data_IF_358582472190
#
_entry.id   IF_358582472190
#
_cell.length_a   1.000
_cell.length_b   1.000
_cell.length_c   1.000
_cell.angle_alpha   90.00
_cell.angle_beta   90.00
_cell.angle_gamma   90.00
#
_symmetry.space_group_name_H-M   'P 1'
#
loop_
_entity.id
_entity.type
_entity.pdbx_description
1 polymer ?
#
# COMPACT_ATOMS: atom_id res chain seq x y z
N UNK A 1 -3.54 20.86 48.30
CA UNK A 1 -2.57 20.60 47.11
C UNK A 1 -2.50 18.87 46.68
N UNK A 2 -2.98 18.88 45.79
CA UNK A 2 -2.80 17.21 45.41
C UNK A 2 -1.56 17.01 44.56
N UNK A 3 -0.60 15.83 45.48
CA UNK A 3 0.85 15.86 44.86
C UNK A 3 0.22 14.86 43.32
N UNK A 4 0.39 15.28 42.68
CA UNK A 4 0.43 13.81 41.49
C UNK A 4 1.34 13.10 42.10
N UNK A 5 1.65 12.12 42.24
CA UNK A 5 2.82 11.16 42.60
C UNK A 5 3.25 11.46 41.13
N UNK A 6 4.40 10.88 40.67
CA UNK A 6 4.59 10.90 38.85
C UNK A 6 4.35 9.51 38.62
N UNK A 7 4.07 9.55 37.70
CA UNK A 7 4.15 7.89 36.65
C UNK A 7 4.58 7.37 37.22
N UNK A 8 4.43 5.91 37.87
CA UNK A 8 5.62 5.12 38.00
C UNK A 8 6.08 4.88 37.21
N UNK A 9 7.35 4.68 36.87
CA UNK A 9 8.06 4.37 35.33
C UNK A 9 8.40 2.87 34.87
N UNK A 10 8.43 1.96 36.26
CA UNK A 10 8.08 0.53 36.44
C UNK A 10 6.85 -0.08 35.87
N UNK A 11 5.55 0.62 35.96
CA UNK A 11 4.39 0.64 35.85
C UNK A 11 4.51 0.75 34.13
N UNK A 12 4.24 2.46 33.43
CA UNK A 12 4.58 2.58 32.48
C UNK A 12 5.90 1.49 31.48
N UNK A 13 6.83 1.37 31.74
CA UNK A 13 7.61 0.32 31.23
C UNK A 13 7.01 -1.23 30.76
N UNK A 14 6.47 -2.02 32.19
CA UNK A 14 5.86 -2.75 32.36
C UNK A 14 4.60 -3.02 31.14
N UNK A 15 3.81 -2.01 31.06
CA UNK A 15 2.86 -1.50 29.82
C UNK A 15 3.35 -1.63 28.84
N UNK A 16 4.19 -1.12 28.08
CA UNK A 16 5.38 -0.64 27.11
C UNK A 16 5.86 -2.07 26.52
N UNK A 17 6.08 -3.08 27.68
CA UNK A 17 6.63 -4.07 26.96
C UNK A 17 5.87 -5.18 26.61
N UNK A 18 4.72 -5.19 27.84
CA UNK A 18 3.35 -6.11 27.59
C UNK A 18 2.82 -5.80 25.77
N UNK A 19 2.58 -4.43 25.94
CA UNK A 19 1.72 -4.29 24.72
C UNK A 19 2.54 -4.69 23.22
N UNK A 20 3.89 -4.49 23.18
CA UNK A 20 4.91 -5.02 22.19
C UNK A 20 4.59 -6.76 22.34
N UNK A 21 4.55 -7.25 23.22
CA UNK A 21 3.93 -8.75 23.13
C UNK A 21 2.92 -8.99 22.46
N UNK A 22 1.53 -7.89 22.46
CA UNK A 22 0.42 -8.56 22.10
C UNK A 22 0.31 -8.25 20.66
N UNK A 23 1.32 -7.39 20.17
CA UNK A 23 0.90 -7.76 18.61
C UNK A 23 1.34 -9.06 18.46
N UNK A 24 2.67 -9.64 18.92
CA UNK A 24 3.07 -10.73 18.13
C UNK A 24 2.36 -11.91 18.71
N UNK A 25 1.58 -11.92 19.61
CA UNK A 25 0.43 -12.45 19.95
C UNK A 25 -0.95 -12.75 18.95
N UNK A 26 -1.29 -11.35 18.56
CA UNK A 26 -2.24 -11.24 17.83
C UNK A 26 -2.20 -11.50 16.84
N UNK A 27 -0.51 -11.42 15.65
CA UNK A 27 -0.08 -12.05 14.63
C UNK A 27 0.23 -13.10 14.32
N UNK A 28 0.07 -13.82 15.46
CA UNK A 28 0.45 -15.61 15.57
C UNK A 28 -0.89 -15.89 15.19
N UNK A 29 -0.36 -16.71 13.79
CA UNK A 29 -0.94 -18.05 12.76
C UNK A 29 -1.86 -18.44 14.01
N UNK A 30 -1.78 -19.41 15.02
CA UNK A 30 -2.48 -19.95 16.09
C UNK A 30 -3.70 -19.15 16.71
N UNK A 31 -3.62 -18.23 16.98
CA UNK A 31 -4.67 -17.10 17.27
C UNK A 31 -5.35 -16.73 16.00
N UNK A 32 -5.05 -16.18 14.69
CA UNK A 32 -5.38 -15.61 13.98
C UNK A 32 -6.68 -16.89 13.34
N UNK A 33 -5.97 -18.28 13.37
CA UNK A 33 -6.85 -19.40 13.24
C UNK A 33 -7.58 -19.48 13.79
N UNK A 34 -7.58 -19.43 15.14
CA UNK A 34 -8.60 -19.73 16.54
C UNK A 34 -9.69 -18.86 16.06
N UNK A 35 -9.39 -17.69 16.01
CA UNK A 35 -10.59 -16.53 15.92
C UNK A 35 -11.13 -16.88 14.73
N UNK A 36 -10.53 -16.82 13.58
CA UNK A 36 -11.73 -16.95 12.36
C UNK A 36 -12.68 -18.52 12.57
N UNK A 37 -11.95 -19.43 13.13
CA UNK A 37 -12.37 -20.95 13.35
C UNK A 37 -14.33 -20.41 14.60
N UNK A 38 -13.73 -19.72 15.56
CA UNK A 38 -14.79 -19.25 16.55
C UNK A 38 -15.52 -18.42 16.30
N UNK A 39 -15.32 -17.30 14.88
CA UNK A 39 -16.76 -17.11 14.31
C UNK A 39 -17.01 -17.65 12.77
N UNK A 40 -16.94 -18.80 12.76
CA UNK A 40 -17.39 -19.93 11.78
C UNK A 40 -17.22 -19.20 10.54
N UNK A 41 -15.79 -18.49 10.26
CA UNK A 41 -15.44 -17.96 9.03
C UNK A 41 -14.74 -18.74 8.19
N UNK A 42 -14.68 -19.11 7.53
CA UNK A 42 -14.15 -20.40 5.82
C UNK A 42 -13.49 -19.41 5.44
N UNK A 43 -12.52 -18.87 5.96
CA UNK A 43 -11.49 -17.99 5.40
C UNK A 43 -9.70 -18.94 5.47
N UNK A 44 -9.05 -18.62 4.39
CA UNK A 44 -7.66 -19.07 5.16
C UNK A 44 -6.82 -18.17 5.70
N UNK A 45 -6.54 -18.64 6.98
CA UNK A 45 -6.15 -17.58 8.10
C UNK A 45 -4.25 -17.34 7.17
N UNK A 46 -4.01 -17.89 6.26
CA UNK A 46 -2.82 -17.11 5.67
C UNK A 46 -3.46 -15.75 4.75
N UNK A 47 -4.49 -16.01 3.63
CA UNK A 47 -5.18 -15.10 3.89
C UNK A 47 -5.20 -13.50 4.66
N UNK A 48 -6.08 -14.20 5.65
CA UNK A 48 -6.43 -13.14 6.75
C UNK A 48 -5.02 -12.78 7.66
N UNK A 49 -3.77 -13.41 7.78
CA UNK A 49 -2.68 -12.54 7.99
C UNK A 49 -2.07 -11.64 7.42
N UNK A 50 -2.04 -12.22 5.47
CA UNK A 50 -1.19 -11.50 4.98
C UNK A 50 -1.57 -9.84 4.77
N UNK A 51 -3.20 -9.77 4.68
CA UNK A 51 -3.65 -8.58 4.63
C UNK A 51 -4.31 -7.83 6.29
N UNK A 52 -3.58 -8.45 7.64
CA UNK A 52 -3.65 -7.30 8.37
C UNK A 52 -2.35 -6.59 8.28
N UNK A 53 -2.82 -4.97 9.35
CA UNK A 53 -2.08 -4.45 9.64
C UNK A 53 -2.56 -4.41 10.92
N UNK A 54 -1.70 -4.34 12.25
CA UNK A 54 -1.88 -3.94 13.60
C UNK A 54 -0.93 -2.81 13.78
N UNK A 55 -1.62 -1.63 14.37
CA UNK A 55 -1.28 -0.01 14.60
C UNK A 55 -1.15 -0.54 16.24
N UNK A 56 -0.51 0.21 16.69
CA UNK A 56 -0.20 0.49 18.16
C UNK A 56 -0.35 1.62 18.83
N UNK A 57 -0.90 2.72 19.71
CA UNK A 57 -0.35 3.90 20.27
C UNK A 57 -0.37 3.56 21.74
N UNK A 58 1.14 3.46 22.11
CA UNK A 58 1.18 3.35 23.47
C UNK A 58 0.65 4.22 24.57
N UNK A 59 0.65 5.60 24.11
CA UNK A 59 0.43 6.77 25.13
C UNK A 59 -1.06 6.50 25.22
N UNK A 60 -2.13 5.72 24.36
CA UNK A 60 -3.46 6.01 24.67
C UNK A 60 -3.89 4.53 25.22
N UNK A 61 -3.01 3.61 24.92
CA UNK A 61 -3.04 2.21 25.68
C UNK A 61 -4.16 1.38 24.55
N UNK A 62 -3.95 1.78 23.12
CA UNK A 62 -5.02 1.15 22.11
C UNK A 62 -4.13 0.45 21.21
N UNK A 63 -4.86 -0.71 20.85
CA UNK A 63 -4.54 -1.57 19.79
C UNK A 63 -5.38 -1.76 18.59
N UNK A 64 -4.65 -0.78 17.41
CA UNK A 64 -5.34 -0.68 16.50
C UNK A 64 -5.59 -1.73 15.35
N UNK A 65 -6.61 -2.85 15.06
CA UNK A 65 -6.19 -3.98 14.02
C UNK A 65 -6.96 -3.40 12.96
N UNK A 66 -6.46 -3.55 11.56
CA UNK A 66 -6.79 -3.43 10.63
C UNK A 66 -6.71 -4.92 9.68
N UNK A 67 -8.08 -4.62 8.85
CA UNK A 67 -7.53 -5.31 7.26
C UNK A 67 -8.10 -5.00 6.33
N UNK A 68 -7.19 -5.37 5.00
CA UNK A 68 -7.33 -4.87 3.72
C UNK A 68 -7.74 -5.93 2.75
N UNK A 69 -8.91 -5.64 2.38
CA UNK A 69 -9.59 -6.94 0.91
C UNK A 69 -10.59 -6.42 0.43
N UNK A 70 -10.31 -6.79 -0.80
CA UNK A 70 -11.08 -6.57 -1.79
C UNK A 70 -12.37 -6.72 -1.58
N UNK A 71 -13.22 -7.45 -0.34
CA UNK A 71 -14.41 -7.48 -0.12
C UNK A 71 -14.90 -6.49 1.54
N UNK A 72 -15.53 -5.40 1.68
CA UNK A 72 -15.75 -4.77 2.52
C UNK A 72 -16.36 -5.26 3.63
N UNK A 73 -17.07 -6.67 4.02
CA UNK A 73 -17.48 -7.51 4.39
C UNK A 73 -16.69 -8.40 4.87
N UNK A 74 -15.96 -8.76 3.96
CA UNK A 74 -15.20 -9.83 4.61
C UNK A 74 -13.66 -9.08 5.45
N UNK A 75 -13.30 -8.20 5.31
CA UNK A 75 -12.74 -7.56 5.80
C UNK A 75 -12.91 -7.12 7.09
N UNK A 76 -14.34 -6.61 7.09
CA UNK A 76 -14.98 -6.41 8.56
C UNK A 76 -15.45 -7.30 9.33
N UNK A 77 -15.65 -8.50 8.98
CA UNK A 77 -15.58 -9.92 9.40
C UNK A 77 -14.29 -10.34 9.97
N UNK A 78 -13.16 -10.18 9.23
CA UNK A 78 -11.78 -10.83 9.89
C UNK A 78 -11.61 -10.16 10.99
N UNK A 79 -11.73 -8.10 10.77
CA UNK A 79 -11.27 -7.49 12.34
C UNK A 79 -12.23 -8.17 13.82
N UNK A 80 -13.93 -7.63 12.77
CA UNK A 80 -14.76 -8.10 14.44
C UNK A 80 -14.10 -9.73 15.17
N UNK A 81 -13.91 -10.65 14.47
CA UNK A 81 -13.73 -11.82 14.97
C UNK A 81 -12.38 -12.10 15.38
N UNK A 82 -11.44 -11.67 15.03
CA UNK A 82 -10.19 -10.94 15.62
C UNK A 82 -10.23 -10.36 16.91
N UNK A 83 -11.15 -9.00 17.09
CA UNK A 83 -11.25 -8.30 18.23
C UNK A 83 -11.96 -9.00 19.47
N UNK A 84 -13.19 -9.89 18.83
CA UNK A 84 -14.05 -10.77 20.01
C UNK A 84 -13.26 -11.74 20.32
N UNK A 85 -12.41 -12.54 19.53
CA UNK A 85 -11.19 -13.71 20.03
C UNK A 85 -10.40 -12.96 21.09
N UNK A 86 -10.01 -11.71 20.81
CA UNK A 86 -9.45 -10.86 21.76
C UNK A 86 -9.40 -10.70 23.16
N UNK A 87 -10.92 -10.44 23.20
CA UNK A 87 -11.29 -9.69 24.64
C UNK A 87 -11.91 -11.15 25.52
N UNK A 88 -12.02 -12.24 24.33
CA UNK A 88 -12.98 -13.57 25.21
C UNK A 88 -11.49 -14.57 26.02
N UNK A 89 -10.04 -14.60 24.60
CA UNK A 89 -9.21 -14.65 25.81
C UNK A 89 -8.43 -13.89 26.61
N UNK A 90 -8.16 -12.68 26.91
CA UNK A 90 -8.22 -11.58 27.88
C UNK A 90 -9.07 -11.77 29.35
N UNK A 91 -10.08 -12.05 29.04
CA UNK A 91 -11.30 -12.24 30.19
C UNK A 91 -11.22 -13.38 30.42
N UNK A 92 -10.57 -15.12 29.73
CA UNK A 92 -10.45 -16.22 30.45
C UNK A 92 -9.06 -16.14 31.07
N UNK A 93 -7.67 -15.30 30.42
CA UNK A 93 -6.75 -15.15 31.36
C UNK A 93 -7.03 -14.34 32.55
N UNK A 94 -7.55 -13.16 32.92
CA UNK A 94 -8.01 -12.60 33.74
C UNK A 94 -8.43 -13.23 35.15
N UNK A 95 -9.36 -14.17 34.60
CA UNK A 95 -10.46 -15.30 35.75
C UNK A 95 -9.09 -15.92 36.11
N UNK A 96 -8.23 -16.78 35.23
CA UNK A 96 -7.14 -17.74 35.53
C UNK A 96 -6.66 -16.63 36.75
N UNK A 97 -6.02 -15.99 36.45
CA UNK A 97 -5.36 -15.12 37.63
C UNK A 97 -5.74 -14.87 38.78
N UNK A 98 -7.09 -14.94 38.31
CA UNK A 98 -7.87 -14.25 40.14
C UNK A 98 -8.61 -15.49 41.10
N UNK A 99 -8.20 -16.80 40.02
CA UNK A 99 -8.55 -18.36 40.34
C UNK A 99 -7.27 -18.71 41.06
N UNK A 100 -6.06 -17.93 41.61
CA UNK A 100 -5.07 -18.86 42.16
C UNK A 100 -5.22 -18.28 43.42
N UNK A 101 -4.85 -19.28 44.13
CA UNK A 101 -4.66 -19.22 45.86
C UNK A 101 -3.43 -18.43 45.93
N UNK A 102 -3.35 -17.30 46.83
CA UNK A 102 -2.62 -16.05 47.05
C UNK A 102 -2.20 -15.82 48.51
N UNK A 103 -0.70 -15.57 49.01
CA UNK A 103 -1.00 -15.23 50.19
C UNK A 103 -1.83 -13.87 50.67
N UNK A 104 -1.63 -13.47 51.87
CA UNK A 104 -2.63 -11.93 51.84
C UNK A 104 -1.05 -11.05 51.66
N UNK A 105 -0.34 -11.27 51.44
CA UNK A 105 0.62 -9.90 51.18
C UNK A 105 0.79 -9.66 50.01
N UNK A 106 0.30 -9.90 48.94
CA UNK A 106 0.55 -9.51 47.97
C UNK A 106 -0.50 -8.47 47.46
N UNK A 107 -0.36 -7.27 47.01
CA UNK A 107 -0.99 -6.12 46.49
C UNK A 107 -1.95 -6.71 45.58
N UNK A 108 -3.08 -5.91 45.19
CA UNK A 108 -4.25 -6.06 44.12
C UNK A 108 -4.14 -6.27 43.16
N UNK A 109 -4.55 -7.60 42.28
CA UNK A 109 -4.43 -8.15 40.78
C UNK A 109 -4.25 -7.12 39.81
N UNK A 110 -3.34 -6.64 39.39
CA UNK A 110 -3.24 -5.73 37.86
C UNK A 110 -3.60 -6.55 36.77
N UNK A 111 -5.26 -6.49 37.22
CA UNK A 111 -5.93 -6.81 35.77
C UNK A 111 -6.32 -6.51 34.54
N UNK A 112 -6.08 -6.37 33.76
CA UNK A 112 -6.17 -5.38 32.14
C UNK A 112 -7.67 -6.05 31.70
N UNK A 113 -8.83 -5.15 32.16
CA UNK A 113 -10.13 -5.20 31.18
C UNK A 113 -9.48 -4.92 29.79
N UNK A 114 -9.62 -5.65 28.82
CA UNK A 114 -9.90 -4.90 27.61
C UNK A 114 -11.00 -4.99 26.83
N UNK A 115 -11.71 -3.86 26.18
CA UNK A 115 -12.88 -3.77 26.01
C UNK A 115 -12.92 -3.59 24.33
N UNK A 116 -13.65 -3.90 23.45
CA UNK A 116 -14.01 -3.70 22.18
C UNK A 116 -14.37 -2.41 22.29
N UNK A 117 -13.22 -1.30 21.67
CA UNK A 117 -13.57 0.23 21.50
C UNK A 117 -14.90 0.52 20.56
N UNK A 118 -14.64 -0.44 18.90
CA UNK A 118 -15.38 -0.16 17.76
C UNK A 118 -15.61 -1.38 17.19
N UNK A 119 -16.53 -1.63 16.69
CA UNK A 119 -17.00 -2.58 15.75
C UNK A 119 -17.26 -2.20 14.45
N UNK A 120 -15.93 -2.65 13.62
CA UNK A 120 -15.77 -2.24 12.12
C UNK A 120 -17.08 -2.46 11.37
N UNK A 121 -17.52 -1.52 10.74
CA UNK A 121 -18.54 -1.63 9.66
C UNK A 121 -18.00 -1.77 7.93
N UNK A 122 -18.37 -2.05 7.14
CA UNK A 122 -17.85 -2.53 5.90
C UNK A 122 -17.83 -0.78 5.35
N UNK A 123 -16.85 -0.24 5.30
CA UNK A 123 -16.14 0.96 4.65
C UNK A 123 -16.75 1.30 3.46
N UNK A 124 -17.43 2.35 3.22
CA UNK A 124 -18.57 2.41 2.25
C UNK A 124 -17.54 3.27 1.12
N UNK A 125 -16.14 3.52 1.33
CA UNK A 125 -15.84 3.67 0.11
C UNK A 125 -13.82 3.14 0.47
N UNK A 126 -13.60 2.37 -0.79
CA UNK A 126 -12.39 1.44 -0.62
C UNK A 126 -11.35 2.83 -0.74
N UNK A 127 -10.18 1.82 -0.36
CA UNK A 127 -9.16 2.99 0.66
C UNK A 127 -7.88 2.74 -0.72
N UNK A 128 -7.93 2.06 -1.62
CA UNK A 128 -6.80 2.27 -2.96
C UNK A 128 -7.34 1.49 -4.11
N UNK A 129 -6.63 1.48 -5.28
CA UNK A 129 -5.72 2.56 -5.88
C UNK A 129 -6.74 3.80 -6.11
N UNK A 130 -5.49 4.78 -6.05
CA UNK A 130 -5.94 6.06 -6.35
C UNK A 130 -6.25 6.41 -7.91
N UNK A 131 -6.66 5.64 -8.55
CA UNK A 131 -6.40 5.81 -9.87
C UNK A 131 -6.64 6.73 -11.00
N UNK A 132 -7.07 8.05 -10.08
CA UNK A 132 -6.94 9.25 -10.74
C UNK A 132 -5.77 10.18 -10.35
N UNK A 133 -4.72 10.09 -9.53
CA UNK A 133 -3.39 10.39 -8.92
C UNK A 133 -2.18 9.55 -10.38
N UNK A 134 -2.76 8.36 -10.29
CA UNK A 134 -1.88 7.52 -10.87
C UNK A 134 -2.31 7.99 -12.72
N UNK A 135 -3.05 7.58 -12.92
CA UNK A 135 -3.67 7.90 -14.13
C UNK A 135 -3.20 9.50 -14.39
N UNK A 136 -3.06 10.32 -14.06
CA UNK A 136 -2.21 11.54 -14.05
C UNK A 136 -0.94 12.01 -14.10
N UNK A 137 -0.97 11.05 -13.04
CA UNK A 137 1.11 10.70 -12.94
C UNK A 137 1.68 10.00 -14.37
N UNK A 138 0.88 8.94 -14.87
CA UNK A 138 1.03 8.00 -15.82
C UNK A 138 0.89 9.44 -17.44
N UNK A 139 0.32 9.86 -17.32
CA UNK A 139 -0.17 11.05 -18.46
C UNK A 139 1.24 11.92 -18.11
N UNK A 140 1.65 12.37 -17.18
CA UNK A 140 2.79 13.73 -17.30
C UNK A 140 4.36 12.87 -17.53
N UNK A 141 4.17 11.79 -17.23
CA UNK A 141 5.13 10.84 -17.43
C UNK A 141 5.66 10.62 -18.56
N UNK A 142 4.46 9.67 -19.07
CA UNK A 142 4.32 9.48 -21.09
C UNK A 142 4.60 10.95 -21.56
N UNK A 143 4.08 12.11 -21.57
CA UNK A 143 4.30 12.75 -22.28
C UNK A 143 5.37 13.28 -22.06
N UNK A 144 6.47 13.24 -20.96
CA UNK A 144 7.87 14.03 -20.74
C UNK A 144 8.29 12.36 -21.59
N UNK A 145 8.74 11.45 -21.46
CA UNK A 145 9.08 10.13 -22.46
C UNK A 145 8.87 10.46 -24.00
N UNK A 146 7.64 10.89 -23.83
CA UNK A 146 7.86 11.34 -25.47
C UNK A 146 8.38 12.62 -26.31
N UNK A 147 8.35 13.46 -25.35
CA UNK A 147 9.48 14.99 -25.68
C UNK A 147 10.63 14.07 -25.64
N UNK A 148 11.29 13.43 -24.80
CA UNK A 148 13.01 12.77 -24.34
C UNK A 148 12.88 11.48 -26.38
N UNK A 149 11.83 11.02 -26.99
CA UNK A 149 12.04 10.54 -28.00
C UNK A 149 11.61 11.14 -29.13
N UNK A 150 11.25 12.55 -29.10
CA UNK A 150 11.21 13.28 -30.18
C UNK A 150 12.40 14.24 -30.15
N UNK A 151 12.93 14.39 -29.59
CA UNK A 151 13.97 15.15 -29.03
C UNK A 151 15.34 14.38 -29.65
N UNK A 152 15.34 12.83 -28.61
CA UNK A 152 16.52 12.24 -29.11
C UNK A 152 15.98 11.47 -30.98
N UNK A 153 15.17 11.73 -31.66
CA UNK A 153 14.89 11.70 -32.79
C UNK A 153 15.62 12.30 -33.96
N UNK A 154 15.60 13.71 -33.19
CA UNK A 154 15.92 14.96 -33.82
C UNK A 154 17.78 14.90 -33.51
N UNK A 155 18.24 14.47 -32.43
CA UNK A 155 19.57 14.87 -31.84
C UNK A 155 20.84 13.35 -32.77
N UNK A 156 19.92 12.44 -32.83
CA UNK A 156 20.50 11.32 -33.64
C UNK A 156 20.13 11.12 -34.96
N UNK A 157 19.29 11.67 -35.42
CA UNK A 157 19.24 12.15 -37.49
C UNK A 157 20.71 13.13 -37.68
N UNK A 158 21.06 12.23 -38.41
CA UNK A 158 22.64 12.97 -38.83
C UNK A 158 22.17 13.70 -40.70
N UNK A 159 20.91 13.74 -40.58
CA UNK A 159 20.26 14.00 -42.29
C UNK A 159 21.04 15.63 -41.91
N UNK A 160 21.53 16.62 -43.26
CA UNK A 160 21.51 17.41 -43.67
C UNK A 160 20.17 17.95 -44.40
N UNK A 161 19.25 18.47 -43.96
CA UNK A 161 18.03 19.58 -44.23
C UNK A 161 18.39 20.42 -44.82
N UNK A 162 19.15 21.28 -44.10
CA UNK A 162 18.83 22.50 -45.24
C UNK A 162 20.27 23.06 -45.97
N UNK A 163 19.68 24.08 -46.76
CA UNK A 163 20.92 24.12 -48.02
C UNK A 163 22.22 24.99 -46.82
N UNK A 164 21.96 25.49 -45.99
CA UNK A 164 23.33 26.54 -44.75
C UNK A 164 24.11 25.24 -44.42
N UNK A 165 23.17 24.35 -43.88
CA UNK A 165 24.20 23.44 -42.95
C UNK A 165 25.17 21.98 -44.00
N UNK A 166 24.20 22.13 -45.25
CA UNK A 166 24.96 21.32 -46.18
C UNK A 166 26.27 22.60 -46.41
N UNK A 167 26.56 23.72 -46.66
CA UNK A 167 27.11 24.55 -47.08
C UNK A 167 28.72 24.58 -46.32
N UNK A 168 27.79 24.51 -44.73
CA UNK A 168 28.67 24.91 -43.38
C UNK A 168 29.60 23.13 -43.65
N UNK A 169 29.40 22.22 -43.59
CA UNK A 169 29.85 20.67 -43.76
C UNK A 169 30.28 20.29 -45.04
N UNK A 170 30.44 20.93 -45.99
CA UNK A 170 31.00 20.17 -47.12
C UNK A 170 31.80 21.81 -47.28
N UNK A 171 32.19 22.80 -47.29
CA UNK A 171 32.39 23.84 -47.72
C UNK A 171 33.05 24.37 -48.69
N UNK A 172 31.36 23.77 -49.66
CA UNK A 172 31.76 24.18 -50.94
C UNK A 172 30.02 24.86 -50.89
N UNK A 173 29.85 26.32 -51.93
CA UNK A 173 29.31 27.54 -52.32
C UNK A 173 28.23 26.69 -53.14
N UNK A 174 27.49 26.66 -52.54
CA UNK A 174 25.92 25.70 -53.12
C UNK A 174 25.35 26.62 -54.62
N UNK A 175 25.50 25.88 -55.51
CA UNK A 175 24.82 26.12 -57.21
C UNK A 175 23.63 26.21 -57.57
N UNK A 176 23.14 25.24 -56.82
CA UNK A 176 21.26 25.11 -57.39
C UNK A 176 20.60 24.25 -56.30
N UNK A 177 19.64 24.78 -56.34
CA UNK A 177 18.85 23.88 -55.28
C UNK A 177 17.39 22.72 -56.18
N UNK A 178 17.91 21.85 -56.90
CA UNK A 178 16.72 20.44 -57.53
C UNK A 178 15.57 20.66 -56.47
N UNK A 179 14.26 21.25 -57.14
CA UNK A 179 12.88 20.83 -56.43
C UNK A 179 12.42 19.29 -56.71
N UNK A 180 12.12 18.48 -55.69
CA UNK A 180 11.77 17.46 -56.50
C UNK A 180 10.53 17.36 -57.01
N UNK A 181 10.43 16.91 -58.37
CA UNK A 181 9.34 16.83 -58.86
C UNK A 181 7.96 16.35 -58.36
N UNK A 182 6.58 17.02 -58.19
CA UNK A 182 5.68 15.95 -57.66
C UNK A 182 5.39 15.21 -58.55
N UNK A 183 5.40 14.83 -59.89
CA UNK A 183 5.40 13.54 -60.46
C UNK A 183 5.74 12.30 -60.11
N UNK A 184 7.37 12.34 -59.25
CA UNK A 184 8.34 11.28 -59.25
C UNK A 184 7.69 11.00 -58.19
N UNK A 185 7.45 11.83 -57.09
CA UNK A 185 6.65 11.15 -55.50
C UNK A 185 5.08 10.23 -55.49
N UNK A 186 4.41 10.94 -56.71
CA UNK A 186 3.25 10.37 -57.22
C UNK A 186 3.38 8.86 -57.53
N UNK A 187 4.50 8.66 -58.48
CA UNK A 187 4.68 7.22 -59.53
C UNK A 187 5.49 6.17 -58.22
N UNK A 188 6.34 7.07 -57.12
CA UNK A 188 6.64 6.24 -55.93
C UNK A 188 5.42 5.99 -54.86
N UNK A 189 4.69 6.59 -54.66
CA UNK A 189 3.42 6.17 -54.01
C UNK A 189 2.67 5.43 -54.80
N UNK A 190 2.55 5.01 -55.98
CA UNK A 190 1.47 4.46 -56.54
C UNK A 190 2.33 2.69 -56.95
N UNK A 191 3.53 2.85 -56.81
CA UNK A 191 4.63 1.65 -56.91
C UNK A 191 4.73 0.98 -55.62
N UNK A 192 4.77 1.60 -54.69
CA UNK A 192 4.34 1.16 -53.45
C UNK A 192 3.00 0.38 -52.56
N UNK A 193 2.28 1.34 -52.97
CA UNK A 193 0.56 0.55 -52.79
C UNK A 193 0.49 -1.16 -53.69
N UNK A 194 1.16 -1.11 -54.87
CA UNK A 194 1.30 -2.09 -55.83
C UNK A 194 1.88 -3.54 -55.26
N UNK A 195 2.65 -2.93 -54.39
CA UNK A 195 3.55 -3.91 -53.68
C UNK A 195 2.84 -4.74 -52.26
N UNK A 196 1.87 -3.86 -51.85
CA UNK A 196 1.51 -4.11 -49.95
C UNK A 196 0.30 -4.87 -49.98
N UNK A 197 -0.48 -5.35 -51.70
CA UNK A 197 -1.62 -6.07 -51.70
C UNK A 197 -1.73 -7.80 -52.31
N UNK A 198 -0.81 -8.31 -51.42
CA UNK A 198 -0.51 -10.14 -51.61
C UNK A 198 -0.77 -10.84 -50.41
#
# INVERSE_FOLDING_TARGET
MAIADPPDYWLDLYAKNRLASYKDLIANWTFVSEALSAANLDIDPGLAQSTLALGHNPDANIVQIVSTDSDPARAAAIVNALADAFVARNAAENERILARPRPPTAGLPGVVVMEKLDTPTPPSIASGPRVKVNTLAAAVLGAVAGLIVVFGTVYFDDTLKKPLDVQRYVGLPLLSVVPASEGADARRASAKRMRGTS
#
